data_IF_241050788081
#
_entry.id   IF_241050788081
#
_cell.length_a   1.000
_cell.length_b   1.000
_cell.length_c   1.000
_cell.angle_alpha   90.00
_cell.angle_beta   90.00
_cell.angle_gamma   90.00
#
_symmetry.space_group_name_H-M   'P 1'
#
loop_
_entity.id
_entity.type
_entity.pdbx_description
1 polymer ?
#
# COMPACT_ATOMS: atom_id res chain seq x y z
N UNK A 1 12.09 -13.34 14.69
CA UNK A 1 12.64 -11.64 14.24
C UNK A 1 11.52 -11.50 13.49
N UNK A 2 11.09 -9.71 13.99
CA UNK A 2 10.25 -8.90 13.82
C UNK A 2 10.69 -8.55 11.99
N UNK A 3 10.29 -8.83 10.84
CA UNK A 3 9.75 -8.68 9.41
C UNK A 3 10.13 -6.82 9.21
N UNK A 4 11.37 -6.75 8.53
CA UNK A 4 11.82 -5.23 7.95
C UNK A 4 10.50 -5.13 7.33
N UNK A 5 10.99 -3.63 7.22
CA UNK A 5 9.50 -2.92 6.29
C UNK A 5 9.14 -2.99 5.12
N UNK A 6 10.91 -3.28 4.25
CA UNK A 6 10.36 -3.70 3.41
C UNK A 6 10.01 -4.88 3.14
N UNK A 7 10.46 -6.06 3.83
CA UNK A 7 9.75 -7.83 3.59
C UNK A 7 7.92 -7.68 3.79
N UNK A 8 7.91 -6.59 4.56
CA UNK A 8 6.35 -6.50 5.24
C UNK A 8 5.62 -5.79 3.23
N UNK A 9 6.79 -4.72 3.15
CA UNK A 9 5.66 -4.08 1.46
C UNK A 9 5.70 -4.92 1.04
N UNK A 10 6.36 -6.16 0.92
CA UNK A 10 6.70 -7.38 -0.43
C UNK A 10 5.69 -8.53 -0.23
N UNK A 11 5.30 -8.53 0.96
CA UNK A 11 4.39 -9.36 1.28
C UNK A 11 2.57 -8.98 1.03
N UNK A 12 2.72 -7.88 0.95
CA UNK A 12 1.14 -6.62 0.50
C UNK A 12 1.45 -6.69 -0.82
N UNK A 13 2.41 -6.62 -1.45
CA UNK A 13 2.41 -6.78 -3.08
C UNK A 13 1.96 -7.31 -3.23
N UNK A 14 2.36 -9.08 -2.99
CA UNK A 14 2.17 -10.16 -2.78
C UNK A 14 0.93 -10.31 -2.88
N UNK A 15 0.22 -10.38 -1.69
CA UNK A 15 -0.99 -10.67 -1.18
C UNK A 15 -2.43 -9.31 -2.04
N UNK A 16 -1.69 -8.81 -2.87
CA UNK A 16 -2.68 -7.94 -3.82
C UNK A 16 -2.54 -8.05 -5.14
N UNK A 17 -1.73 -9.06 -5.62
CA UNK A 17 -1.66 -9.41 -6.91
C UNK A 17 -2.65 -9.85 -7.62
N UNK A 18 -3.34 -10.17 -7.20
CA UNK A 18 -4.95 -11.07 -8.14
C UNK A 18 -6.24 -9.80 -8.21
N UNK A 19 -6.49 -8.67 -6.86
CA UNK A 19 -7.03 -7.97 -6.64
C UNK A 19 -6.60 -6.43 -7.47
N UNK A 20 -5.22 -6.64 -7.86
CA UNK A 20 -5.05 -5.12 -8.62
C UNK A 20 -4.88 -5.36 -10.30
N UNK A 21 -5.45 -4.60 -11.36
CA UNK A 21 -4.98 -4.21 -12.95
C UNK A 21 -3.29 -4.51 -12.64
N UNK A 22 -2.86 -5.28 -13.76
CA UNK A 22 -1.43 -5.67 -14.25
C UNK A 22 -0.88 -4.33 -14.12
N UNK A 23 -0.96 -3.90 -15.13
CA UNK A 23 -0.33 -2.50 -15.00
C UNK A 23 0.09 -1.64 -14.05
N UNK A 24 -0.82 -1.54 -12.51
CA UNK A 24 -0.76 -0.99 -11.94
C UNK A 24 0.01 -2.13 -10.80
N UNK A 25 0.47 -3.19 -10.78
CA UNK A 25 1.15 -4.13 -10.42
C UNK A 25 2.52 -3.89 -10.73
N UNK A 26 2.50 -3.87 -12.28
CA UNK A 26 4.00 -3.68 -13.04
C UNK A 26 5.00 -2.54 -12.21
N UNK A 27 3.86 -0.97 -12.44
CA UNK A 27 4.12 0.20 -11.66
C UNK A 27 4.62 -0.20 -9.79
N UNK A 28 3.69 -0.77 -9.77
CA UNK A 28 3.81 -1.10 -7.92
C UNK A 28 5.81 -2.23 -7.50
N UNK A 29 5.84 -2.52 -8.30
CA UNK A 29 7.16 -3.81 -8.29
C UNK A 29 8.00 -3.09 -9.30
N UNK A 30 7.78 -2.08 -9.91
CA UNK A 30 8.76 -1.00 -10.82
C UNK A 30 9.58 -0.33 -9.56
N UNK A 31 8.86 0.26 -8.89
CA UNK A 31 9.52 1.66 -7.38
C UNK A 31 9.70 0.59 -6.35
N UNK A 32 9.22 -0.63 -6.29
CA UNK A 32 9.88 -1.37 -5.02
C UNK A 32 11.64 -2.22 -5.86
N UNK A 33 11.46 -2.49 -7.18
CA UNK A 33 13.07 -2.86 -7.16
C UNK A 33 13.94 -1.72 -7.41
N UNK A 34 13.40 -0.40 -7.47
CA UNK A 34 14.44 0.67 -7.23
C UNK A 34 14.58 1.10 -6.09
N UNK A 35 14.43 0.78 -5.29
CA UNK A 35 14.00 0.92 -3.33
C UNK A 35 13.24 2.51 -3.30
N UNK A 36 12.35 2.31 -3.85
CA UNK A 36 11.06 3.41 -3.81
C UNK A 36 10.24 3.18 -3.17
N UNK A 37 10.67 2.58 -2.14
CA UNK A 37 9.42 2.02 -1.28
C UNK A 37 7.98 2.49 -0.85
N UNK A 38 8.09 3.94 -0.68
CA UNK A 38 7.57 4.83 -0.22
C UNK A 38 6.85 5.06 -1.26
N UNK A 39 7.12 4.94 -2.78
CA UNK A 39 6.33 5.16 -3.70
C UNK A 39 5.49 3.87 -4.40
N UNK A 40 5.87 2.93 -3.70
CA UNK A 40 5.48 1.50 -4.10
C UNK A 40 4.25 1.04 -3.01
N UNK A 41 4.53 1.47 -2.13
CA UNK A 41 3.54 1.67 -1.29
C UNK A 41 2.44 2.42 -1.46
N UNK A 42 2.78 3.33 -2.06
CA UNK A 42 1.27 4.66 -1.58
C UNK A 42 0.77 4.16 -3.51
N UNK A 43 1.55 3.74 -4.39
CA UNK A 43 0.99 3.13 -5.53
C UNK A 43 0.09 1.94 -5.48
N UNK A 44 0.23 1.27 -4.73
CA UNK A 44 -0.60 -0.04 -4.01
C UNK A 44 -1.44 -0.24 -3.20
N UNK A 45 -1.53 1.42 -2.11
CA UNK A 45 -3.00 1.72 -1.80
C UNK A 45 -3.76 2.12 -2.67
N UNK A 46 -3.07 3.03 -3.68
CA UNK A 46 -4.39 4.04 -4.59
C UNK A 46 -4.49 2.94 -5.31
N UNK A 47 -4.01 1.50 -6.05
CA UNK A 47 -4.41 0.71 -6.61
C UNK A 47 -5.75 -0.07 -5.88
N UNK A 48 -5.42 -0.25 -4.61
CA UNK A 48 -6.78 -0.94 -4.04
C UNK A 48 -7.29 -0.28 -3.60
N UNK A 49 -7.67 0.94 -3.50
CA UNK A 49 -8.84 1.94 -3.03
C UNK A 49 -9.52 2.04 -4.91
N UNK A 50 -8.70 2.27 -6.20
CA UNK A 50 -9.79 2.17 -7.42
C UNK A 50 -10.54 0.87 -7.04
N UNK A 51 -10.38 -0.16 -6.83
CA UNK A 51 -10.88 -1.63 -6.74
C UNK A 51 -11.87 -2.31 -6.16
N UNK A 52 -11.54 -1.34 -4.36
CA UNK A 52 -12.18 -1.32 -3.68
C UNK A 52 -12.20 -2.79 -2.81
N UNK A 53 -11.18 -3.30 -3.48
CA UNK A 53 -10.94 -4.81 -2.69
C UNK A 53 -10.00 -4.59 -1.35
N UNK A 54 -10.07 -5.52 -0.74
CA UNK A 54 -9.04 -5.56 0.44
C UNK A 54 -8.07 -7.12 -0.15
N UNK A 55 -6.77 -7.32 0.46
CA UNK A 55 -6.28 -8.44 0.69
C UNK A 55 -7.03 -9.19 1.93
N UNK A 56 -6.48 -10.30 1.23
CA UNK A 56 -7.25 -11.56 2.50
C UNK A 56 -6.52 -11.28 4.19
N UNK A 57 -5.43 -11.05 3.49
CA UNK A 57 -4.31 -10.56 5.13
C UNK A 57 -4.74 -9.15 5.19
N UNK A 58 -5.12 -8.52 4.84
CA UNK A 58 -5.87 -7.19 5.33
C UNK A 58 -5.72 -6.72 6.94
N UNK A 59 -4.65 -6.18 7.67
CA UNK A 59 -4.88 -5.46 9.13
C UNK A 59 -4.56 -3.93 8.66
N UNK A 60 -5.97 -3.33 9.30
CA UNK A 60 -5.65 -1.90 8.90
C UNK A 60 -4.77 -1.49 9.81
N UNK A 61 -4.23 -1.91 11.38
CA UNK A 61 -3.38 -1.08 12.33
C UNK A 61 -1.69 -1.63 11.25
N UNK A 62 -1.27 -2.84 10.57
CA UNK A 62 -0.15 -3.52 10.34
C UNK A 62 -0.19 -2.34 9.09
N UNK A 63 -0.76 -2.22 8.19
CA UNK A 63 -0.96 -1.49 7.13
C UNK A 63 -0.76 0.30 7.66
N UNK A 64 -1.62 0.80 8.56
CA UNK A 64 -1.27 2.06 8.82
C UNK A 64 0.07 2.60 9.39
N UNK A 65 0.60 1.15 10.32
CA UNK A 65 2.24 1.66 10.96
C UNK A 65 2.57 1.45 10.03
N UNK A 66 3.03 0.68 8.60
CA UNK A 66 3.77 0.74 7.00
C UNK A 66 3.50 2.08 6.87
N UNK A 67 2.32 2.56 6.31
CA UNK A 67 1.99 4.04 5.95
C UNK A 67 2.75 5.45 6.61
N UNK A 68 2.62 5.08 8.27
CA UNK A 68 3.36 6.22 8.78
C UNK A 68 5.11 5.75 8.53
N UNK A 69 5.34 5.19 8.57
CA UNK A 69 7.05 4.53 8.58
C UNK A 69 7.07 4.78 7.38
N UNK A 70 6.49 4.68 6.33
CA UNK A 70 7.55 5.54 4.87
C UNK A 70 6.91 7.24 4.61
N UNK A 71 5.95 7.93 6.12
CA UNK A 71 5.70 9.35 5.74
C UNK A 71 4.55 9.38 5.40
N UNK A 72 3.67 8.64 4.84
CA UNK A 72 2.62 8.79 3.93
C UNK A 72 1.76 9.36 4.69
N UNK A 73 1.48 9.58 6.43
CA UNK A 73 0.51 10.46 6.77
C UNK A 73 0.93 12.03 6.82
N UNK A 74 1.65 12.49 6.11
CA UNK A 74 2.70 13.98 6.00
C UNK A 74 2.60 13.92 4.67
N UNK A 75 3.00 14.01 3.77
CA UNK A 75 3.22 13.97 2.71
C UNK A 75 3.25 12.54 1.60
N UNK A 76 2.52 12.74 0.37
CA UNK A 76 2.12 11.51 -0.75
C UNK A 76 2.86 12.24 -1.96
N UNK A 77 3.40 11.54 -2.31
CA UNK A 77 4.07 11.25 -3.88
C UNK A 77 2.94 11.58 -4.74
N UNK A 78 1.68 10.67 -4.64
CA UNK A 78 0.82 10.50 -6.19
C UNK A 78 -0.44 11.30 -5.89
N UNK A 79 -1.02 11.11 -4.84
CA UNK A 79 -2.23 11.37 -4.00
C UNK A 79 -2.01 12.48 -2.87
N UNK A 80 -2.17 14.15 -2.83
CA UNK A 80 -2.44 14.59 -1.78
C UNK A 80 -3.77 14.26 -1.15
N UNK A 81 -4.49 13.60 -1.39
CA UNK A 81 -5.76 12.81 -0.26
C UNK A 81 -5.28 11.91 0.11
N UNK A 82 -4.31 11.26 -0.23
CA UNK A 82 -3.90 9.37 -0.11
C UNK A 82 -4.36 9.22 1.38
N UNK A 83 -3.68 9.82 2.30
CA UNK A 83 -4.16 9.64 3.80
C UNK A 83 -4.78 9.56 3.90
N UNK A 84 -6.15 10.42 3.55
CA UNK A 84 -7.49 10.23 4.68
C UNK A 84 -8.55 9.15 3.36
N UNK A 85 -7.99 9.53 2.40
CA UNK A 85 -8.72 7.82 1.68
C UNK A 85 -8.39 6.85 2.04
N UNK A 86 -6.83 6.69 2.47
CA UNK A 86 -6.20 5.12 3.05
C UNK A 86 -7.31 4.98 4.06
N UNK A 87 -7.43 6.09 5.16
CA UNK A 87 -7.56 6.07 6.83
C UNK A 87 -9.37 5.26 6.51
N UNK A 88 -9.80 6.31 5.58
CA UNK A 88 -11.33 5.85 5.69
C UNK A 88 -11.52 4.99 5.05
N UNK A 89 -10.95 4.40 4.04
CA UNK A 89 -11.09 2.82 3.43
C UNK A 89 -10.70 1.74 4.50
N UNK A 90 -9.33 1.86 5.17
CA UNK A 90 -9.28 1.01 5.84
C UNK A 90 -9.95 0.98 7.21
N UNK A 91 -11.28 2.02 7.79
CA UNK A 91 -11.79 1.76 8.29
C UNK A 91 -13.33 1.34 8.24
N UNK A 92 -13.44 1.24 6.66
CA UNK A 92 -14.75 0.80 6.34
C UNK A 92 -15.28 -0.42 6.18
N UNK A 93 -14.38 -1.33 6.72
CA UNK A 93 -13.94 -2.88 6.06
C UNK A 93 -15.04 -3.00 8.13
N UNK A 94 -16.23 -3.14 7.65
CA UNK A 94 -17.00 -4.20 9.03
C UNK A 94 -17.31 -5.51 8.98
#
# INVERSE_FOLDING_TARGET
MKESPEEKLALYIKSAEKLIPRDGLESVKHYYKHDEFEMAFEGLILELLKTGKYPNNYDYIQWKELAIHYGLNKESVFDGQLWSKFVKWGTARK
#
